data_IF_851068810238
#
_entry.id   IF_851068810238
#
_cell.length_a   1.000
_cell.length_b   1.000
_cell.length_c   1.000
_cell.angle_alpha   90.00
_cell.angle_beta   90.00
_cell.angle_gamma   90.00
#
_symmetry.space_group_name_H-M   'P 1'
#
loop_
_entity.id
_entity.type
_entity.pdbx_description
1 polymer ?
#
# COMPACT_ATOMS: atom_id res chain seq x y z
N UNK A 1 -1.84 -24.12 -2.67
CA UNK A 1 -1.76 -23.62 -3.96
C UNK A 1 -0.67 -23.60 -4.34
N UNK A 2 0.21 -22.63 -3.53
CA UNK A 2 1.92 -22.10 -3.09
C UNK A 2 2.79 -23.11 -2.77
N UNK A 3 2.72 -24.47 -2.45
CA UNK A 3 3.66 -25.21 -2.69
C UNK A 3 3.57 -26.36 -3.83
N UNK A 4 2.55 -25.72 -4.75
CA UNK A 4 2.27 -26.41 -5.89
C UNK A 4 2.69 -25.05 -6.76
N UNK A 5 3.36 -24.65 -6.93
CA UNK A 5 3.17 -23.10 -7.70
C UNK A 5 2.35 -22.95 -8.23
N UNK A 6 1.33 -23.12 -7.95
CA UNK A 6 -0.48 -22.57 -8.87
C UNK A 6 -0.41 -21.18 -8.26
N UNK A 7 -0.88 -20.49 -9.57
CA UNK A 7 -1.24 -18.77 -9.68
C UNK A 7 -2.06 -18.57 -8.20
N UNK A 8 -1.98 -17.83 -7.03
CA UNK A 8 -2.66 -17.59 -6.15
C UNK A 8 -3.89 -16.10 -7.03
N UNK A 9 -4.89 -16.39 -6.55
CA UNK A 9 -6.37 -15.20 -6.70
C UNK A 9 -6.21 -14.32 -5.56
N UNK A 10 -7.23 -13.24 -5.89
CA UNK A 10 -7.41 -12.34 -4.66
C UNK A 10 -7.93 -13.19 -3.20
N UNK A 11 -9.09 -14.04 -3.24
CA UNK A 11 -9.40 -14.74 -2.82
C UNK A 11 -8.21 -15.37 -1.82
N UNK A 12 -7.32 -16.24 -2.27
CA UNK A 12 -6.26 -16.79 -1.20
C UNK A 12 -5.70 -16.00 -0.32
N UNK A 13 -5.37 -14.77 -0.63
CA UNK A 13 -4.24 -13.99 -0.65
C UNK A 13 -5.52 -13.11 1.07
N UNK A 14 -6.68 -13.07 0.81
CA UNK A 14 -7.85 -12.33 1.53
C UNK A 14 -8.17 -13.41 2.53
N UNK A 15 -8.40 -14.43 2.25
CA UNK A 15 -8.61 -15.65 3.53
C UNK A 15 -7.58 -15.88 4.17
N UNK A 16 -6.38 -15.46 3.74
CA UNK A 16 -5.24 -15.75 4.81
C UNK A 16 -5.01 -14.70 5.52
N UNK A 17 -4.90 -13.24 4.95
CA UNK A 17 -4.66 -12.03 5.53
C UNK A 17 -5.92 -11.95 6.58
N UNK A 18 -7.18 -12.03 6.53
CA UNK A 18 -7.98 -11.84 7.25
C UNK A 18 -7.98 -12.86 8.49
N UNK A 19 -7.76 -14.20 8.39
CA UNK A 19 -7.18 -14.96 9.33
C UNK A 19 -6.22 -14.58 10.13
N UNK A 20 -5.12 -14.04 9.67
CA UNK A 20 -4.10 -13.37 10.16
C UNK A 20 -4.75 -11.98 10.88
N UNK A 21 -5.24 -11.37 10.99
CA UNK A 21 -6.13 -10.04 11.44
C UNK A 21 -7.00 -10.19 12.24
N UNK A 22 -7.46 -11.01 12.65
CA UNK A 22 -8.58 -11.84 13.08
C UNK A 22 -7.55 -12.39 14.70
N UNK A 23 -6.78 -13.11 14.26
CA UNK A 23 -5.87 -13.01 15.48
C UNK A 23 -4.86 -12.06 16.25
N UNK A 24 -4.96 -10.61 15.86
CA UNK A 24 -4.33 -9.60 15.27
C UNK A 24 -2.21 -10.03 15.29
N UNK A 25 -2.47 -10.59 14.41
CA UNK A 25 -1.52 -11.08 13.83
C UNK A 25 -0.90 -10.78 12.28
N UNK A 26 -1.42 -9.73 11.68
CA UNK A 26 -1.26 -9.16 10.33
C UNK A 26 -0.49 -7.89 9.92
N UNK A 27 -0.72 -7.18 11.39
CA UNK A 27 0.43 -6.06 11.02
C UNK A 27 0.84 -6.15 12.12
N UNK A 28 2.55 -7.19 12.00
CA UNK A 28 3.54 -7.19 13.34
C UNK A 28 4.76 -6.30 13.58
N UNK A 29 4.70 -5.42 12.21
CA UNK A 29 5.56 -4.30 12.21
C UNK A 29 5.05 -3.04 12.96
N UNK A 30 3.78 -2.77 12.88
CA UNK A 30 3.28 -1.63 13.19
C UNK A 30 3.57 -1.44 14.87
N UNK A 31 3.25 -0.13 15.29
CA UNK A 31 2.85 -0.29 16.52
C UNK A 31 1.68 -0.66 17.40
N UNK A 32 2.05 -0.86 18.63
CA UNK A 32 0.67 -1.39 19.18
C UNK A 32 -0.43 -0.85 19.13
N UNK A 33 -0.43 0.69 19.91
CA UNK A 33 -1.49 1.60 19.38
C UNK A 33 -1.96 1.72 17.89
N UNK A 34 -1.88 0.83 16.99
CA UNK A 34 -2.31 1.27 15.74
C UNK A 34 -2.42 -0.24 15.12
N UNK A 35 -1.97 -1.03 16.12
CA UNK A 35 -2.53 -2.95 15.85
C UNK A 35 -1.74 -3.47 15.73
N UNK A 36 -0.33 -3.29 15.90
CA UNK A 36 0.66 -4.10 15.67
C UNK A 36 0.93 -5.41 17.37
N UNK A 37 1.54 -6.19 17.11
CA UNK A 37 1.83 -7.35 17.78
C UNK A 37 2.81 -6.55 19.10
N UNK A 38 3.46 -5.92 18.83
CA UNK A 38 4.39 -5.85 20.15
C UNK A 38 5.69 -6.70 20.05
N UNK A 39 5.77 -7.18 19.04
CA UNK A 39 6.83 -8.61 19.24
C UNK A 39 8.15 -8.14 18.60
N UNK A 40 9.36 -8.77 19.73
CA UNK A 40 10.62 -8.71 19.88
C UNK A 40 10.78 -9.04 18.44
N UNK A 41 12.09 -8.85 17.94
CA UNK A 41 12.55 -9.12 16.25
C UNK A 41 12.69 -10.43 15.96
N UNK A 42 13.17 -11.29 17.24
CA UNK A 42 13.27 -12.88 17.40
C UNK A 42 11.82 -13.34 16.88
N UNK A 43 10.38 -13.18 17.62
CA UNK A 43 9.30 -13.35 17.69
C UNK A 43 8.80 -13.04 16.38
N UNK A 44 8.90 -12.20 15.36
CA UNK A 44 8.80 -11.62 14.31
C UNK A 44 9.71 -12.52 13.00
N UNK A 45 10.94 -12.81 12.93
CA UNK A 45 11.59 -13.88 12.26
C UNK A 45 11.05 -14.69 12.44
N UNK A 46 10.76 -15.66 13.76
CA UNK A 46 9.96 -17.25 13.68
C UNK A 46 8.61 -17.07 13.32
N UNK A 47 7.89 -15.92 13.03
CA UNK A 47 6.66 -15.92 12.61
C UNK A 47 6.72 -15.80 11.10
N UNK A 48 7.47 -15.18 10.12
CA UNK A 48 7.96 -15.19 9.03
C UNK A 48 8.60 -16.69 8.24
N UNK A 49 9.45 -17.52 8.99
CA UNK A 49 9.50 -18.52 8.83
C UNK A 49 8.84 -19.22 9.25
N UNK A 50 7.79 -19.75 10.23
CA UNK A 50 6.49 -20.53 10.12
C UNK A 50 5.79 -20.15 8.98
N UNK A 51 5.40 -19.03 8.65
CA UNK A 51 4.46 -18.70 7.43
C UNK A 51 5.34 -19.61 5.81
N UNK A 52 6.22 -19.28 6.32
CA UNK A 52 6.71 -19.40 4.87
C UNK A 52 7.27 -21.15 4.73
N UNK A 53 7.04 -21.89 5.94
CA UNK A 53 7.29 -23.16 6.43
C UNK A 53 6.36 -24.16 5.81
N UNK A 54 4.90 -23.50 6.73
CA UNK A 54 3.83 -23.99 6.20
C UNK A 54 2.97 -23.74 4.60
N UNK A 55 3.88 -23.45 3.89
CA UNK A 55 3.82 -22.70 2.21
C UNK A 55 2.35 -21.64 2.37
N UNK A 56 2.32 -20.62 3.20
CA UNK A 56 0.96 -19.67 3.19
C UNK A 56 1.54 -18.51 2.45
N UNK A 57 0.46 -18.17 1.62
CA UNK A 57 0.20 -17.15 0.81
C UNK A 57 1.20 -15.74 1.23
N UNK A 58 1.75 -15.57 0.91
CA UNK A 58 2.59 -14.13 1.22
C UNK A 58 1.74 -13.08 1.37
N UNK A 59 1.85 -12.38 2.24
CA UNK A 59 1.07 -11.28 2.96
C UNK A 59 1.70 -9.88 1.89
N UNK A 60 0.53 -9.40 1.61
CA UNK A 60 0.52 -8.36 0.79
C UNK A 60 1.03 -7.03 0.99
N UNK A 61 2.29 -6.20 0.70
CA UNK A 61 2.51 -5.03 1.63
C UNK A 61 2.53 -3.60 1.27
N UNK A 62 1.59 -3.38 0.15
CA UNK A 62 1.15 -1.98 -0.12
C UNK A 62 0.84 -1.39 1.06
N UNK A 63 -0.66 -1.62 1.54
CA UNK A 63 -1.43 -1.43 2.54
C UNK A 63 -0.46 -1.54 3.99
N UNK A 64 -0.04 -2.64 4.39
CA UNK A 64 0.17 -2.96 5.21
C UNK A 64 2.00 -2.13 5.47
N UNK A 65 3.00 -2.66 4.96
CA UNK A 65 4.39 -2.18 4.80
C UNK A 65 4.85 -0.78 4.06
N UNK A 66 4.34 -0.61 3.46
CA UNK A 66 4.05 0.83 2.52
C UNK A 66 3.35 1.96 2.81
N UNK A 67 2.34 2.30 2.55
CA UNK A 67 0.91 2.88 2.91
C UNK A 67 0.85 3.28 4.24
N UNK A 68 0.73 2.35 4.94
CA UNK A 68 0.19 2.13 6.37
C UNK A 68 1.76 3.52 7.37
N UNK A 69 2.80 2.82 7.50
CA UNK A 69 3.79 3.52 7.89
C UNK A 69 3.84 5.38 7.85
N UNK A 70 3.78 5.34 6.46
CA UNK A 70 3.28 6.58 6.30
C UNK A 70 2.20 7.75 6.74
N UNK A 71 1.05 6.69 6.78
CA UNK A 71 -0.13 7.22 7.54
C UNK A 71 -0.24 7.67 8.85
N UNK A 72 0.95 6.48 9.26
CA UNK A 72 1.37 6.64 10.98
C UNK A 72 2.05 8.01 11.47
N UNK A 73 3.13 8.30 10.11
CA UNK A 73 3.95 9.12 10.96
C UNK A 73 3.68 10.83 9.97
N UNK A 74 2.81 10.57 9.10
CA UNK A 74 2.48 12.11 8.31
C UNK A 74 0.46 12.32 8.12
N UNK A 75 0.02 11.13 8.12
CA UNK A 75 -1.24 11.45 8.36
C UNK A 75 -1.95 12.41 10.00
N UNK A 76 -2.91 13.01 9.32
CA UNK A 76 -3.96 13.69 10.00
C UNK A 76 -4.71 12.86 10.67
N UNK A 77 -5.37 12.86 12.28
CA UNK A 77 -5.65 12.10 13.24
C UNK A 77 -7.12 11.32 12.16
N UNK A 78 -8.02 11.81 11.41
CA UNK A 78 -9.36 11.36 10.53
C UNK A 78 -8.50 10.63 9.63
N UNK A 79 -7.63 10.96 8.87
CA UNK A 79 -6.81 9.55 7.79
C UNK A 79 -6.33 8.31 8.53
N UNK A 80 -5.41 8.82 9.76
CA UNK A 80 -5.17 7.51 10.76
C UNK A 80 -6.61 6.94 11.00
N UNK A 81 -7.46 7.70 11.67
CA UNK A 81 -8.88 6.62 12.24
C UNK A 81 -9.67 5.73 10.79
N UNK A 82 -9.77 6.53 9.63
CA UNK A 82 -10.63 5.76 8.53
C UNK A 82 -9.33 4.90 7.71
N UNK A 83 -8.03 5.07 7.20
CA UNK A 83 -7.76 3.61 6.59
C UNK A 83 -7.07 3.20 7.54
N UNK A 84 -6.36 2.92 8.41
CA UNK A 84 -5.45 2.14 9.00
C UNK A 84 -6.16 0.91 9.64
N UNK A 85 -7.33 1.30 10.70
CA UNK A 85 -8.33 0.05 10.73
C UNK A 85 -8.74 -0.70 9.41
N UNK A 86 -9.33 -0.27 8.35
CA UNK A 86 -9.58 -1.01 6.89
C UNK A 86 -8.25 -1.76 6.23
N UNK A 87 -7.28 -0.67 6.11
CA UNK A 87 -5.93 -1.84 6.23
C UNK A 87 -5.62 -2.75 6.76
N UNK A 88 -5.94 -3.37 8.29
CA UNK A 88 -6.09 -4.46 9.14
C UNK A 88 -7.20 -5.35 8.80
N UNK A 89 -8.49 -5.17 8.47
CA UNK A 89 -9.65 -5.66 7.74
C UNK A 89 -9.42 -6.08 6.81
N UNK A 90 -8.30 -5.96 5.93
CA UNK A 90 -8.33 -6.27 4.25
C UNK A 90 -9.50 -5.66 3.36
N UNK A 91 -10.22 -4.59 4.13
CA UNK A 91 -11.25 -3.74 3.50
C UNK A 91 -10.58 -3.16 2.64
N UNK A 92 -9.61 -2.67 2.58
CA UNK A 92 -8.73 -1.54 1.49
C UNK A 92 -7.72 -2.49 0.90
N UNK A 93 -7.72 -2.67 -0.40
CA UNK A 93 -6.53 -3.73 -1.25
C UNK A 93 -5.98 -2.01 -1.79
N UNK A 94 -4.85 -1.95 -1.35
CA UNK A 94 -4.10 -0.64 -1.65
C UNK A 94 -3.09 -1.18 -2.91
N UNK A 95 -3.11 -0.72 -4.13
CA UNK A 95 -1.75 -0.37 -4.92
C UNK A 95 -0.77 0.57 -5.03
N UNK A 96 0.42 0.45 -5.49
CA UNK A 96 1.72 1.39 -5.88
C UNK A 96 1.54 1.85 -7.03
N UNK A 97 1.35 3.56 -6.93
CA UNK A 97 1.46 3.93 -8.61
C UNK A 97 2.90 5.07 -8.43
N UNK A 98 4.31 4.30 -8.34
CA UNK A 98 5.20 5.30 -8.48
C UNK A 98 5.93 5.13 -9.83
N UNK A 99 6.41 3.71 -10.20
CA UNK A 99 7.22 3.91 -11.85
C UNK A 99 6.24 4.70 -12.93
N UNK A 100 6.71 5.28 -13.97
CA UNK A 100 6.27 5.46 -14.91
C UNK A 100 6.69 4.86 -16.49
N UNK A 101 6.26 4.91 -17.63
CA UNK A 101 6.81 4.53 -18.56
C UNK A 101 8.50 4.83 -18.43
N UNK A 102 8.98 6.23 -18.71
CA UNK A 102 9.95 6.86 -18.21
C UNK A 102 10.45 7.31 -17.36
N UNK A 103 10.01 6.51 -16.53
CA UNK A 103 10.66 6.88 -14.83
C UNK A 103 10.58 6.18 -14.05
N UNK A 104 11.33 4.94 -13.43
CA UNK A 104 11.90 3.74 -13.14
C UNK A 104 12.34 4.23 -11.53
N UNK A 105 13.93 3.56 -11.78
CA UNK A 105 15.51 3.88 -11.17
C UNK A 105 15.37 5.34 -10.82
N UNK A 106 15.25 6.09 -12.15
CA UNK A 106 15.31 8.22 -11.42
C UNK A 106 14.02 8.04 -11.50
N UNK A 107 13.23 7.78 -10.22
CA UNK A 107 11.95 8.26 -10.07
C UNK A 107 11.29 9.48 -10.08
N UNK A 108 12.58 10.77 -9.40
CA UNK A 108 12.47 11.98 -9.72
C UNK A 108 12.24 12.40 -10.83
N UNK A 109 12.51 11.73 -12.12
CA UNK A 109 11.94 12.49 -13.39
C UNK A 109 10.57 12.41 -13.81
N UNK A 110 9.59 11.60 -12.68
CA UNK A 110 8.00 10.87 -13.04
C UNK A 110 7.39 12.41 -13.39
N UNK A 111 6.65 11.99 -14.38
CA UNK A 111 5.50 13.38 -14.89
C UNK A 111 3.98 13.45 -15.14
N UNK A 112 3.65 12.43 -14.24
CA UNK A 112 2.53 12.40 -13.65
C UNK A 112 2.00 13.68 -12.80
N UNK A 113 1.39 14.87 -13.21
CA UNK A 113 0.63 15.45 -12.18
C UNK A 113 -0.23 15.93 -11.87
N UNK A 114 -1.08 16.50 -10.84
CA UNK A 114 -1.78 16.65 -10.28
C UNK A 114 -1.98 18.22 -10.18
N UNK A 115 -2.85 18.75 -10.48
CA UNK A 115 -3.34 19.79 -10.15
C UNK A 115 -4.87 20.23 -9.52
N UNK A 116 -4.48 20.92 -8.21
CA UNK A 116 -4.98 21.28 -7.17
C UNK A 116 -6.64 22.24 -7.36
N UNK A 117 -7.28 21.70 -7.27
CA UNK A 117 -8.99 22.44 -7.57
C UNK A 117 -9.64 22.99 -6.02
N UNK A 118 -8.71 22.66 -4.60
CA UNK A 118 -9.58 23.45 -4.07
C UNK A 118 -9.95 21.98 -3.00
N UNK A 119 -11.03 21.60 -3.65
CA UNK A 119 -11.63 20.47 -2.67
C UNK A 119 -11.53 18.87 -3.51
N UNK A 120 -10.72 18.96 -4.53
CA UNK A 120 -10.31 17.65 -5.22
C UNK A 120 -9.18 17.69 -6.25
N UNK A 121 -7.99 16.76 -6.98
CA UNK A 121 -6.83 17.31 -7.32
C UNK A 121 -7.36 16.28 -8.63
N UNK A 122 -7.10 16.91 -9.84
CA UNK A 122 -7.56 16.47 -11.22
C UNK A 122 -5.33 15.57 -11.55
N UNK A 123 -6.02 14.70 -11.53
CA UNK A 123 -4.36 13.62 -12.05
C UNK A 123 -4.38 13.39 -13.40
N UNK A 124 -2.82 13.67 -13.80
CA UNK A 124 -2.97 13.35 -15.37
C UNK A 124 -1.35 12.59 -15.54
N UNK A 125 -1.50 11.54 -16.08
CA UNK A 125 0.06 10.64 -16.49
C UNK A 125 -0.77 9.32 -16.20
N UNK A 126 0.49 8.30 -16.61
CA UNK A 126 0.61 6.67 -16.73
C UNK A 126 1.44 5.96 -15.86
N UNK A 127 0.63 5.41 -14.87
CA UNK A 127 1.94 4.40 -14.06
C UNK A 127 1.79 2.97 -14.72
N UNK A 128 2.83 2.34 -14.34
CA UNK A 128 3.22 1.39 -14.96
C UNK A 128 3.99 0.34 -13.62
N UNK A 129 3.80 -1.08 -13.93
CA UNK A 129 4.12 -1.78 -13.14
C UNK A 129 3.52 -2.17 -11.83
N UNK A 130 1.86 -1.91 -11.98
CA UNK A 130 1.59 -1.48 -10.45
C UNK A 130 1.08 -3.11 -10.31
N UNK A 131 2.01 -3.82 -9.28
CA UNK A 131 1.94 -5.34 -8.84
C UNK A 131 0.40 -5.67 -8.77
N UNK A 132 0.03 -6.45 -9.14
CA UNK A 132 -1.99 -7.08 -7.92
C UNK A 132 -2.66 -5.83 -8.45
N UNK A 133 -2.26 -4.54 -9.27
CA UNK A 133 -3.31 -3.39 -8.96
C UNK A 133 -4.98 -4.03 -9.82
N UNK A 134 -4.78 -5.41 -10.52
CA UNK A 134 -6.12 -5.90 -10.64
C UNK A 134 -6.78 -6.20 -9.99
N UNK A 135 -6.23 -6.01 -8.60
CA UNK A 135 -7.11 -6.71 -7.31
C UNK A 135 -7.22 -5.71 -6.48
N UNK A 136 -6.77 -4.69 -6.57
CA UNK A 136 -6.71 -3.19 -5.95
C UNK A 136 -8.18 -2.49 -5.79
N UNK A 137 -8.66 -2.07 -4.64
CA UNK A 137 -9.67 -0.83 -4.89
C UNK A 137 -9.07 0.90 -4.62
N UNK A 138 -8.06 0.25 -3.90
CA UNK A 138 -7.31 1.88 -3.75
C UNK A 138 -5.86 2.14 -4.43
N UNK A 139 -5.67 3.32 -4.82
CA UNK A 139 -4.16 3.35 -4.97
C UNK A 139 -3.05 4.17 -4.36
N UNK A 140 -1.61 4.61 -3.92
CA UNK A 140 -1.10 5.99 -3.61
C UNK A 140 0.04 5.79 -4.66
N UNK A 141 0.06 7.46 -5.20
CA UNK A 141 0.73 7.93 -6.26
C UNK A 141 1.68 8.99 -5.65
N UNK A 142 3.12 8.75 -6.08
CA UNK A 142 3.65 9.37 -6.36
C UNK A 142 3.61 10.51 -7.83
N UNK A 143 2.93 11.81 -7.76
CA UNK A 143 3.24 12.98 -8.95
C UNK A 143 3.64 14.18 -8.47
N UNK A 144 3.40 15.11 -9.43
CA UNK A 144 3.90 16.43 -9.49
C UNK A 144 3.26 17.20 -9.22
N UNK A 145 3.06 18.36 -8.17
CA UNK A 145 2.29 18.76 -7.08
C UNK A 145 2.95 20.76 -7.54
N UNK A 146 4.40 20.51 -7.18
CA UNK A 146 4.90 21.74 -8.18
C UNK A 146 5.80 21.18 -9.09
N UNK A 147 6.26 22.07 -10.40
CA UNK A 147 7.41 21.99 -11.75
C UNK A 147 7.90 22.83 -11.55
N UNK A 148 8.05 23.67 -10.39
CA UNK A 148 8.90 24.98 -10.40
C UNK A 148 10.32 25.11 -9.47
N UNK A 149 10.16 24.06 -9.03
CA UNK A 149 11.31 23.58 -7.78
C UNK A 149 12.18 22.67 -8.37
N UNK A 150 13.20 21.80 -7.31
CA UNK A 150 14.16 20.61 -7.74
C UNK A 150 13.32 19.67 -8.20
N UNK A 151 13.14 18.50 -8.81
CA UNK A 151 12.48 17.97 -9.43
C UNK A 151 11.97 16.31 -8.24
N UNK A 152 12.72 16.61 -6.99
CA UNK A 152 12.38 15.73 -5.55
C UNK A 152 11.30 16.60 -5.05
N UNK A 153 11.62 17.93 -4.96
CA UNK A 153 10.59 18.35 -4.49
C UNK A 153 9.20 18.76 -4.32
N UNK A 154 9.28 18.70 -5.71
CA UNK A 154 7.89 19.02 -6.46
C UNK A 154 6.90 17.68 -6.31
N UNK A 155 7.14 16.52 -5.52
CA UNK A 155 6.47 15.48 -5.66
C UNK A 155 5.72 15.26 -4.57
N UNK A 156 4.51 14.79 -4.40
CA UNK A 156 3.81 14.33 -3.43
C UNK A 156 3.26 12.98 -3.39
N UNK A 157 2.83 12.44 -2.30
CA UNK A 157 2.28 11.16 -2.64
C UNK A 157 0.98 11.34 -1.80
N UNK A 158 -0.02 11.07 -3.13
CA UNK A 158 -1.63 11.07 -3.26
C UNK A 158 -2.33 9.87 -2.53
N UNK A 159 -2.90 9.93 -1.69
CA UNK A 159 -3.36 8.60 -1.80
C UNK A 159 -5.36 9.37 -1.75
N UNK A 160 -5.81 7.99 -2.35
CA UNK A 160 -7.52 7.87 -3.13
C UNK A 160 -8.51 7.44 -2.43
N UNK A 161 -9.88 7.46 -1.92
CA UNK A 161 -10.57 6.69 -2.11
C UNK A 161 -11.37 6.08 -3.03
N UNK A 162 -11.53 6.94 -4.15
CA UNK A 162 -12.08 6.57 -5.52
C UNK A 162 -11.07 6.93 -6.49
N UNK A 163 -10.36 5.48 -6.64
CA UNK A 163 -9.34 5.65 -8.20
C UNK A 163 -10.65 5.70 -9.09
N UNK A 164 -10.87 6.67 -9.80
CA UNK A 164 -11.06 6.73 -11.24
C UNK A 164 -12.28 5.71 -11.46
N UNK A 165 -13.70 6.47 -11.18
CA UNK A 165 -14.78 5.94 -12.29
C UNK A 165 -14.56 6.76 -13.31
N UNK A 166 -13.50 7.08 -14.35
CA UNK A 166 -14.00 7.59 -15.27
C UNK A 166 -13.42 6.99 -16.73
N UNK A 167 -14.20 6.08 -17.73
CA UNK A 167 -14.38 5.53 -18.74
C UNK A 167 -12.89 5.86 -19.64
#
# INVERSE_FOLDING_TARGET
>A
KVKKFQRLDKNDYEEFMKALSAKGWLAVNWPKEHGGTGWSNTQKHIFEEEIVKAGAPRIVPFGLNMLGPVLMEFGNEEQKKYYLPRILNCDDWWAQGYSEPGSGSDLASLKTKAVDHGDHYIVNGQKTWTTLGQFANKIFCLVKTDTNCKPQNGICLLYTSDAADDP
#
